data_IF_651993055696
#
_entry.id   IF_651993055696
#
_cell.length_a   1.000
_cell.length_b   1.000
_cell.length_c   1.000
_cell.angle_alpha   90.00
_cell.angle_beta   90.00
_cell.angle_gamma   90.00
#
_symmetry.space_group_name_H-M   'P 1'
#
loop_
_entity.id
_entity.type
_entity.pdbx_description
1 polymer ?
#
# COMPACT_ATOMS: atom_id res chain seq x y z
N UNK A 1 -24.12 53.93 30.54
CA UNK A 1 -22.66 53.89 29.26
C UNK A 1 -22.68 52.77 29.21
N UNK A 2 -22.42 52.04 28.35
CA UNK A 2 -21.70 50.39 27.84
C UNK A 2 -20.46 50.66 28.16
N UNK A 3 -20.16 49.02 29.05
CA UNK A 3 -18.85 48.79 28.50
C UNK A 3 -18.97 47.09 28.77
N UNK A 4 -18.95 46.35 27.40
CA UNK A 4 -19.17 45.13 27.16
C UNK A 4 -17.48 44.74 27.15
N UNK A 5 -16.68 44.16 27.95
CA UNK A 5 -15.45 42.95 27.71
C UNK A 5 -15.82 41.88 29.01
N UNK A 6 -16.08 40.86 28.11
CA UNK A 6 -15.07 39.53 28.03
C UNK A 6 -14.27 38.92 29.48
N UNK A 7 -14.16 37.73 29.50
CA UNK A 7 -14.41 36.35 29.57
C UNK A 7 -14.21 35.68 30.77
N UNK A 8 -15.38 34.48 30.51
CA UNK A 8 -15.14 33.63 30.38
C UNK A 8 -13.85 32.45 31.25
N UNK A 9 -13.55 32.24 32.12
CA UNK A 9 -12.82 30.97 32.42
C UNK A 9 -13.29 30.50 33.78
N UNK A 10 -13.24 28.96 33.95
CA UNK A 10 -13.07 28.00 34.90
C UNK A 10 -14.42 27.68 35.55
N UNK A 11 -14.84 26.73 34.13
CA UNK A 11 -15.34 25.45 34.69
C UNK A 11 -14.40 24.29 34.24
N UNK A 12 -13.80 24.47 35.95
CA UNK A 12 -12.38 22.82 35.89
C UNK A 12 -12.89 22.53 37.32
N UNK A 13 -13.65 21.72 37.61
CA UNK A 13 -13.91 20.72 38.46
C UNK A 13 -14.80 19.58 38.25
N UNK A 14 -14.40 18.77 37.40
CA UNK A 14 -15.04 17.41 37.47
C UNK A 14 -14.20 16.45 36.80
N UNK A 15 -12.92 16.10 37.92
CA UNK A 15 -12.11 14.57 37.78
C UNK A 15 -12.84 13.44 37.63
N UNK A 16 -13.35 13.25 36.31
CA UNK A 16 -13.39 11.82 36.17
C UNK A 16 -12.12 10.95 35.63
N UNK A 17 -11.44 10.16 36.91
CA UNK A 17 -10.32 9.69 36.85
C UNK A 17 -11.26 8.30 36.06
N UNK A 18 -10.85 8.56 34.70
CA UNK A 18 -10.85 7.42 34.01
C UNK A 18 -9.57 6.98 33.62
N UNK A 19 -9.14 5.52 34.25
CA UNK A 19 -7.76 5.62 33.50
C UNK A 19 -8.33 4.54 32.04
N UNK A 20 -7.22 4.95 31.38
CA UNK A 20 -7.16 4.93 30.00
C UNK A 20 -6.48 3.31 30.04
N UNK A 21 -7.09 2.38 29.72
CA UNK A 21 -6.40 1.10 29.40
C UNK A 21 -5.32 1.40 28.04
N UNK A 22 -3.95 1.25 28.70
CA UNK A 22 -2.77 1.13 27.76
C UNK A 22 -3.05 -0.29 26.75
N UNK A 23 -3.75 -0.02 25.39
CA UNK A 23 -3.70 -0.54 24.56
C UNK A 23 -2.57 -0.85 24.20
N UNK A 24 -1.25 -1.33 24.78
CA UNK A 24 -0.37 -2.05 24.68
C UNK A 24 -0.71 -3.18 23.18
N UNK A 25 -0.50 -2.93 21.61
CA UNK A 25 -0.60 -3.60 20.24
C UNK A 25 0.60 -4.59 20.90
N UNK A 26 -0.05 -5.23 21.53
CA UNK A 26 0.77 -6.83 21.48
C UNK A 26 1.53 -6.73 19.95
N UNK A 27 2.92 -7.05 19.89
CA UNK A 27 3.14 -6.65 19.18
C UNK A 27 4.18 -8.44 18.55
N UNK A 28 4.10 -9.37 19.39
CA UNK A 28 4.78 -10.50 19.36
C UNK A 28 3.75 -12.00 19.25
N UNK A 29 3.85 -12.21 17.32
CA UNK A 29 3.66 -13.50 16.72
C UNK A 29 4.85 -13.65 16.45
N UNK A 30 5.52 -14.27 17.71
CA UNK A 30 6.88 -15.04 17.85
C UNK A 30 6.60 -16.52 17.52
N UNK A 31 6.48 -17.15 16.42
CA UNK A 31 5.70 -18.37 16.06
C UNK A 31 7.40 -19.01 15.98
N UNK A 32 7.57 -19.53 17.20
CA UNK A 32 8.80 -20.99 16.83
C UNK A 32 9.34 -21.35 15.60
N UNK A 33 10.59 -21.51 14.86
CA UNK A 33 10.91 -22.28 13.73
C UNK A 33 10.79 -23.57 13.75
N UNK A 34 9.92 -23.99 13.30
CA UNK A 34 10.16 -25.68 13.22
C UNK A 34 10.83 -25.58 11.82
N UNK A 35 12.33 -26.41 11.53
CA UNK A 35 12.32 -26.50 10.21
C UNK A 35 11.17 -27.49 9.45
N UNK A 36 10.74 -26.82 8.12
CA UNK A 36 10.37 -27.92 7.68
C UNK A 36 10.66 -28.43 6.38
N UNK A 37 11.23 -29.86 6.73
CA UNK A 37 11.95 -29.72 5.07
C UNK A 37 11.97 -28.81 3.58
N UNK A 38 12.82 -28.59 3.20
CA UNK A 38 12.75 -27.55 1.70
C UNK A 38 12.21 -28.75 0.10
N UNK A 39 10.94 -28.76 0.03
CA UNK A 39 10.42 -28.97 -1.14
C UNK A 39 10.04 -27.98 -1.63
N UNK A 40 10.45 -26.88 -2.43
CA UNK A 40 10.28 -25.97 -2.80
C UNK A 40 9.11 -26.12 -3.93
N UNK A 41 7.86 -26.07 -3.45
CA UNK A 41 6.57 -26.46 -4.36
C UNK A 41 6.03 -25.07 -4.87
N UNK A 42 6.01 -24.98 -6.33
CA UNK A 42 5.59 -23.69 -6.26
C UNK A 42 4.20 -23.53 -5.68
N UNK A 43 4.05 -22.58 -4.67
CA UNK A 43 3.00 -22.56 -3.92
C UNK A 43 2.08 -21.44 -5.09
N UNK A 44 1.76 -22.01 -6.07
CA UNK A 44 0.29 -21.06 -6.69
C UNK A 44 -0.99 -21.69 -6.45
N UNK A 45 -1.71 -20.39 -5.83
CA UNK A 45 -3.15 -20.86 -4.77
C UNK A 45 -3.97 -19.46 -4.66
N UNK A 46 -5.23 -19.60 -5.41
CA UNK A 46 -6.14 -18.87 -4.87
C UNK A 46 -6.74 -19.77 -4.12
N UNK A 47 -7.58 -19.63 -2.91
CA UNK A 47 -8.39 -20.29 -1.83
C UNK A 47 -9.37 -19.09 -1.50
N UNK A 48 -10.71 -19.83 -1.88
CA UNK A 48 -11.40 -19.11 -0.90
C UNK A 48 -11.97 -19.24 0.26
N UNK A 49 -11.89 -17.91 1.12
CA UNK A 49 -12.19 -18.40 2.47
C UNK A 49 -13.33 -17.63 2.71
N UNK A 50 -14.33 -18.60 3.16
CA UNK A 50 -15.26 -17.43 4.04
C UNK A 50 -14.57 -17.01 5.28
N UNK A 51 -13.80 -17.40 5.49
CA UNK A 51 -13.52 -16.84 7.16
C UNK A 51 -12.99 -15.76 7.47
N UNK A 52 -12.16 -15.06 6.17
CA UNK A 52 -11.60 -13.79 6.10
C UNK A 52 -12.77 -12.42 6.87
N UNK A 53 -12.01 -11.69 7.64
CA UNK A 53 -12.52 -10.96 8.49
C UNK A 53 -12.33 -9.49 7.77
N UNK A 54 -12.96 -8.87 7.57
CA UNK A 54 -12.70 -7.06 6.75
C UNK A 54 -12.33 -6.37 7.70
N UNK A 55 -11.04 -5.55 7.06
CA UNK A 55 -9.96 -5.08 7.80
C UNK A 55 -9.87 -3.75 8.02
N UNK A 56 -10.67 -2.93 6.80
CA UNK A 56 -11.19 -1.65 6.38
C UNK A 56 -10.14 -0.96 5.49
N UNK A 57 -9.75 0.67 5.03
CA UNK A 57 -9.99 0.86 3.81
C UNK A 57 -8.19 1.07 3.41
N UNK A 58 -7.74 1.27 4.56
CA UNK A 58 -6.63 1.65 5.04
C UNK A 58 -5.60 0.53 4.55
N UNK A 59 -4.67 0.22 3.88
CA UNK A 59 -3.97 -1.40 4.02
C UNK A 59 -2.52 -0.94 4.39
N UNK A 60 -1.61 -1.83 4.75
CA UNK A 60 -0.06 -2.02 5.16
C UNK A 60 0.13 -3.28 4.21
N UNK A 61 1.08 -3.24 3.25
CA UNK A 61 1.90 -4.06 2.23
C UNK A 61 3.32 -4.25 3.39
N UNK A 62 3.28 -5.14 3.92
CA UNK A 62 4.28 -5.60 4.55
C UNK A 62 5.85 -6.38 3.83
N UNK A 63 6.54 -5.82 3.56
CA UNK A 63 8.02 -6.74 3.14
C UNK A 63 8.90 -6.94 4.25
N UNK A 64 9.14 -8.52 3.39
CA UNK A 64 10.48 -8.96 4.22
C UNK A 64 11.57 -9.72 3.30
N UNK A 65 13.08 -9.94 3.60
CA UNK A 65 14.24 -10.54 3.26
C UNK A 65 13.89 -12.22 4.31
N UNK A 66 13.40 -12.26 5.47
CA UNK A 66 13.56 -13.27 6.28
C UNK A 66 13.87 -12.72 8.03
N UNK A 67 14.88 -11.67 7.66
CA UNK A 67 15.54 -10.99 8.74
C UNK A 67 14.88 -9.88 8.90
N UNK A 68 14.70 -8.58 8.11
CA UNK A 68 14.34 -7.25 7.93
C UNK A 68 13.03 -7.64 7.42
N UNK A 69 12.15 -6.70 8.03
CA UNK A 69 10.77 -6.70 8.24
C UNK A 69 10.09 -4.88 7.83
N UNK A 70 9.55 -4.73 7.15
CA UNK A 70 9.29 -3.21 7.18
C UNK A 70 7.53 -3.17 6.33
N UNK A 71 6.65 -2.25 6.80
CA UNK A 71 5.50 -2.29 6.03
C UNK A 71 5.31 -0.15 5.63
N UNK A 72 4.66 -0.25 4.41
CA UNK A 72 4.12 0.77 3.73
C UNK A 72 3.19 0.21 3.56
N UNK A 73 2.31 1.68 3.34
CA UNK A 73 0.69 1.86 3.44
C UNK A 73 0.29 1.84 1.56
N UNK A 74 -0.58 1.47 1.38
CA UNK A 74 -1.25 1.11 0.19
C UNK A 74 -2.17 1.06 0.04
N UNK A 75 -2.77 2.12 -0.90
CA UNK A 75 -4.39 2.02 -1.87
C UNK A 75 -4.53 0.88 -2.51
N UNK A 76 -5.77 0.16 -2.02
CA UNK A 76 -6.50 -0.62 -3.01
C UNK A 76 -7.42 0.13 -3.97
N UNK A 77 -7.49 -0.54 -5.13
CA UNK A 77 -8.76 -0.27 -6.22
C UNK A 77 -9.12 -1.09 -7.00
N UNK A 78 -10.25 -1.38 -7.68
CA UNK A 78 -10.49 -2.59 -8.25
C UNK A 78 -11.48 -2.10 -9.78
N UNK A 79 -11.07 -2.81 -10.81
CA UNK A 79 -12.26 -2.65 -11.93
C UNK A 79 -12.76 -4.22 -12.13
N UNK A 80 -14.03 -3.98 -12.57
CA UNK A 80 -14.89 -5.15 -12.24
C UNK A 80 -15.40 -5.31 -13.58
N UNK A 81 -15.46 -6.49 -14.26
CA UNK A 81 -15.94 -7.04 -15.62
C UNK A 81 -16.68 -8.03 -15.71
N UNK A 82 -18.17 -7.93 -15.42
CA UNK A 82 -19.42 -8.74 -15.24
C UNK A 82 -19.65 -9.67 -16.25
N UNK A 83 -19.06 -9.32 -17.33
CA UNK A 83 -19.18 -9.81 -18.90
C UNK A 83 -18.50 -11.00 -19.19
N UNK A 84 -17.05 -10.49 -18.84
CA UNK A 84 -16.10 -11.35 -19.09
C UNK A 84 -15.73 -12.18 -17.56
N UNK A 85 -16.42 -12.20 -16.55
CA UNK A 85 -16.10 -12.76 -15.44
C UNK A 85 -15.13 -12.59 -14.69
N UNK A 86 -13.68 -11.17 -14.59
CA UNK A 86 -12.88 -10.80 -14.60
C UNK A 86 -12.97 -9.68 -13.47
N UNK A 87 -11.84 -9.99 -12.20
CA UNK A 87 -12.23 -8.29 -11.46
C UNK A 87 -10.85 -8.20 -11.20
N UNK A 88 -9.79 -6.91 -11.58
CA UNK A 88 -8.44 -6.54 -11.63
C UNK A 88 -8.63 -6.30 -9.74
N UNK A 89 -7.78 -6.62 -8.95
CA UNK A 89 -7.26 -5.78 -8.11
C UNK A 89 -6.42 -5.10 -7.99
N UNK A 90 -5.99 -3.56 -7.99
CA UNK A 90 -4.80 -2.44 -8.28
C UNK A 90 -4.46 -2.25 -6.18
N UNK A 91 -3.15 -2.65 -5.96
CA UNK A 91 -2.25 -2.39 -4.76
C UNK A 91 -1.48 -0.95 -5.26
N UNK A 92 -1.72 0.57 -5.03
CA UNK A 92 -0.74 1.49 -4.89
C UNK A 92 -0.16 1.70 -4.21
N UNK A 93 1.17 1.92 -3.99
CA UNK A 93 1.92 2.25 -3.12
C UNK A 93 3.41 3.42 -4.13
N UNK A 94 3.88 4.40 -2.77
CA UNK A 94 5.34 4.63 -3.33
C UNK A 94 6.03 4.49 -2.48
N UNK A 95 7.30 4.47 -2.54
CA UNK A 95 8.58 4.49 -2.05
C UNK A 95 9.33 6.06 -2.41
N UNK A 96 10.43 6.39 -1.17
CA UNK A 96 11.12 7.44 -1.74
C UNK A 96 12.25 6.83 -2.81
N UNK A 97 13.22 7.98 -2.88
CA UNK A 97 14.24 7.76 -3.85
C UNK A 97 15.42 6.65 -3.20
N UNK A 98 16.13 5.73 -3.85
CA UNK A 98 17.19 5.29 -3.09
C UNK A 98 18.06 5.73 -2.31
N UNK A 99 18.42 7.04 -3.18
CA UNK A 99 19.36 8.00 -1.77
C UNK A 99 18.50 8.52 -0.58
N UNK A 100 17.65 8.67 -0.68
CA UNK A 100 16.58 8.87 0.45
C UNK A 100 16.51 7.63 1.38
N UNK A 101 16.26 6.36 0.54
CA UNK A 101 16.21 5.06 1.79
C UNK A 101 17.66 5.21 1.87
N UNK A 102 18.85 5.12 1.74
CA UNK A 102 20.10 4.82 2.39
C UNK A 102 20.36 5.91 3.57
N UNK A 103 19.70 7.15 3.29
CA UNK A 103 19.92 8.24 4.43
C UNK A 103 19.39 8.48 5.57
N UNK A 104 18.16 7.66 5.19
CA UNK A 104 17.25 7.98 6.40
C UNK A 104 17.35 6.90 7.24
N UNK A 105 17.12 7.73 8.79
CA UNK A 105 17.69 6.70 9.77
C UNK A 105 16.32 5.62 10.09
N UNK A 106 16.87 4.76 11.18
CA UNK A 106 15.51 4.30 11.41
C UNK A 106 14.66 4.86 12.24
N UNK A 107 14.88 5.45 12.88
CA UNK A 107 13.75 6.16 13.16
C UNK A 107 12.48 6.54 12.47
N UNK A 108 13.34 7.29 11.17
CA UNK A 108 12.48 7.84 10.43
C UNK A 108 11.96 7.60 9.36
N UNK A 109 12.22 6.27 9.25
CA UNK A 109 11.79 5.35 8.22
C UNK A 109 10.21 5.05 8.87
N UNK A 110 10.14 4.89 10.00
CA UNK A 110 8.43 4.98 10.50
C UNK A 110 7.74 5.52 10.65
N UNK A 111 8.30 7.11 10.89
CA UNK A 111 7.37 8.45 10.53
C UNK A 111 7.06 8.63 9.12
N UNK A 112 8.06 8.22 7.62
CA UNK A 112 7.92 8.79 6.68
C UNK A 112 6.98 7.66 6.15
N UNK A 113 6.42 6.14 6.48
CA UNK A 113 5.26 5.88 5.76
C UNK A 113 4.13 5.63 5.74
N UNK A 114 3.86 7.36 6.34
CA UNK A 114 2.73 7.52 6.18
C UNK A 114 2.44 8.59 5.70
N UNK A 115 3.55 9.38 5.34
CA UNK A 115 3.77 10.26 4.60
C UNK A 115 4.09 9.96 3.09
N UNK A 116 4.62 8.84 2.84
CA UNK A 116 5.08 8.32 1.47
C UNK A 116 3.53 8.07 1.16
N UNK A 117 2.51 8.12 1.16
CA UNK A 117 1.58 8.14 -0.14
C UNK A 117 0.52 9.23 0.25
N UNK A 118 0.32 9.77 1.55
CA UNK A 118 -0.53 10.97 1.72
C UNK A 118 0.21 12.44 1.41
N UNK A 119 1.22 12.37 1.38
CA UNK A 119 2.57 13.66 1.21
C UNK A 119 3.17 13.58 -0.06
N UNK A 120 2.31 13.45 -0.92
CA UNK A 120 3.47 13.82 -2.30
C UNK A 120 2.51 15.32 -2.14
N UNK A 121 1.91 15.49 -1.66
CA UNK A 121 1.29 17.13 -1.45
C UNK A 121 1.76 18.01 -0.95
N UNK A 122 2.74 18.05 -0.06
CA UNK A 122 3.95 19.21 0.77
C UNK A 122 5.24 19.16 0.49
N UNK A 123 5.56 17.90 -0.56
CA UNK A 123 6.78 18.18 -0.93
C UNK A 123 7.00 18.86 -2.46
N UNK A 124 8.16 19.89 -1.83
CA UNK A 124 8.26 20.77 -3.22
C UNK A 124 9.09 20.14 -4.59
N UNK A 125 9.53 18.53 -4.17
CA UNK A 125 9.92 17.79 -5.62
C UNK A 125 9.12 16.60 -5.18
N UNK A 126 8.96 16.00 -6.42
CA UNK A 126 8.27 14.63 -6.00
C UNK A 126 8.98 13.38 -6.83
N UNK A 127 10.11 12.91 -5.85
CA UNK A 127 11.16 12.23 -5.91
C UNK A 127 11.28 10.93 -5.74
N UNK A 128 11.20 9.60 -6.28
CA UNK A 128 10.62 8.40 -5.73
C UNK A 128 10.23 7.47 -6.83
N UNK A 129 9.62 6.36 -6.26
CA UNK A 129 8.94 5.26 -6.84
C UNK A 129 7.76 4.64 -6.66
N UNK A 130 6.90 5.04 -7.92
CA UNK A 130 5.52 4.31 -7.59
C UNK A 130 5.19 3.01 -7.74
N UNK A 131 4.32 2.22 -7.06
CA UNK A 131 4.80 0.76 -7.19
C UNK A 131 2.97 0.01 -7.76
N UNK A 132 2.74 -0.37 -8.43
CA UNK A 132 1.35 -0.96 -8.65
C UNK A 132 0.58 -2.23 -8.85
N UNK A 133 0.86 -3.11 -7.84
CA UNK A 133 0.63 -4.85 -7.86
C UNK A 133 -0.93 -4.70 -8.29
N UNK A 134 -1.18 -5.62 -9.63
CA UNK A 134 -2.25 -5.62 -10.27
C UNK A 134 -2.69 -6.85 -9.92
N UNK A 135 -3.41 -7.54 -9.53
CA UNK A 135 -3.90 -8.86 -9.44
C UNK A 135 -5.35 -9.06 -10.30
N UNK A 136 -5.17 -10.06 -11.48
CA UNK A 136 -6.17 -10.14 -12.54
C UNK A 136 -6.57 -11.72 -12.04
N UNK A 137 -7.82 -11.70 -11.78
CA UNK A 137 -8.80 -12.86 -11.60
C UNK A 137 -9.77 -13.40 -12.62
N UNK A 138 -9.90 -14.20 -13.52
CA UNK A 138 -11.06 -14.69 -13.76
C UNK A 138 -11.67 -15.96 -13.95
N UNK A 139 -12.83 -16.08 -13.84
CA UNK A 139 -13.49 -17.39 -13.40
C UNK A 139 -13.12 -18.02 -12.03
N UNK A 140 -12.74 -17.42 -11.00
CA UNK A 140 -12.24 -17.94 -9.61
C UNK A 140 -10.77 -18.52 -9.86
N UNK A 141 -9.73 -17.58 -11.06
CA UNK A 141 -8.45 -18.50 -11.29
C UNK A 141 -7.66 -17.02 -11.65
N UNK A 142 -6.56 -16.89 -10.92
CA UNK A 142 -5.77 -16.01 -11.33
C UNK A 142 -5.24 -16.44 -12.85
N UNK A 143 -5.27 -14.97 -13.22
CA UNK A 143 -4.71 -15.14 -15.12
C UNK A 143 -3.38 -14.45 -15.02
N UNK A 144 -3.58 -13.07 -14.16
CA UNK A 144 -2.19 -12.32 -13.91
C UNK A 144 -1.67 -12.00 -13.01
N UNK A 145 -0.50 -11.48 -12.57
CA UNK A 145 0.03 -10.82 -11.63
C UNK A 145 1.08 -10.23 -11.77
N UNK A 146 1.19 -8.87 -11.87
CA UNK A 146 2.48 -7.86 -12.01
C UNK A 146 3.00 -6.91 -10.83
N UNK A 147 3.83 -6.57 -10.77
CA UNK A 147 4.19 -5.59 -10.29
C UNK A 147 4.94 -4.97 -10.76
N UNK A 148 4.18 -3.53 -11.55
CA UNK A 148 4.55 -2.62 -12.05
C UNK A 148 5.19 -0.85 -11.35
N UNK A 149 6.58 -0.50 -11.81
CA UNK A 149 7.22 0.36 -11.18
C UNK A 149 7.64 1.76 -12.32
N UNK A 150 7.35 2.73 -11.30
CA UNK A 150 7.08 4.02 -12.03
C UNK A 150 8.03 5.03 -11.28
N UNK A 151 9.58 5.56 -11.96
CA UNK A 151 10.09 6.50 -11.10
C UNK A 151 10.28 7.83 -11.35
N UNK A 152 10.65 8.85 -10.74
CA UNK A 152 11.06 10.03 -11.00
C UNK A 152 12.22 10.22 -11.04
N UNK A 153 12.99 8.91 -10.42
CA UNK A 153 14.70 9.19 -10.23
C UNK A 153 14.86 8.47 -11.13
N UNK A 154 16.23 8.19 -11.95
CA UNK A 154 17.18 7.57 -12.80
C UNK A 154 17.97 6.34 -11.64
N UNK A 155 18.41 6.96 -10.72
CA UNK A 155 18.75 5.74 -10.15
C UNK A 155 18.01 4.50 -9.53
N UNK A 156 16.86 4.10 -10.20
CA UNK A 156 16.55 2.73 -10.70
C UNK A 156 16.45 2.11 -11.84
N UNK A 157 17.70 1.46 -11.77
CA UNK A 157 18.40 0.78 -13.31
C UNK A 157 18.15 1.91 -14.67
N UNK A 158 18.27 3.06 -14.41
CA UNK A 158 17.70 3.95 -16.00
C UNK A 158 16.05 3.81 -16.41
N UNK A 159 15.50 2.65 -15.97
CA UNK A 159 14.01 2.61 -16.19
C UNK A 159 13.04 3.32 -15.58
N UNK A 160 12.76 4.12 -16.41
CA UNK A 160 11.59 5.44 -15.52
C UNK A 160 10.26 4.23 -15.60
N UNK A 161 10.58 2.74 -15.99
CA UNK A 161 9.25 2.24 -16.37
C UNK A 161 10.06 0.43 -15.79
N UNK A 162 9.50 0.01 -14.71
CA UNK A 162 9.56 -1.63 -14.91
C UNK A 162 8.52 -2.10 -14.41
N UNK A 163 8.81 -4.11 -14.91
CA UNK A 163 7.33 -4.94 -15.07
C UNK A 163 8.40 -5.93 -14.19
N UNK A 164 8.08 -6.36 -12.91
CA UNK A 164 8.38 -7.30 -12.20
C UNK A 164 8.08 -8.69 -12.08
N UNK A 165 8.15 -9.75 -12.51
CA UNK A 165 7.20 -10.98 -12.75
C UNK A 165 7.47 -11.41 -11.18
N UNK A 166 6.36 -12.49 -10.60
CA UNK A 166 5.90 -13.40 -9.64
C UNK A 166 5.98 -14.62 -9.46
N UNK A 167 7.11 -14.99 -8.48
CA UNK A 167 7.85 -16.26 -8.52
C UNK A 167 7.03 -17.31 -8.38
N UNK A 168 6.06 -16.96 -7.07
CA UNK A 168 4.86 -17.53 -6.63
C UNK A 168 4.36 -16.34 -6.05
N UNK A 169 2.69 -17.51 -5.27
CA UNK A 169 1.61 -16.44 -4.61
C UNK A 169 1.06 -17.31 -4.03
N UNK A 170 -0.09 -17.12 -2.73
CA UNK A 170 -1.13 -17.55 -2.00
C UNK A 170 -2.12 -16.50 -1.96
N UNK A 171 -2.63 -16.32 -2.20
CA UNK A 171 -4.23 -15.72 -2.61
C UNK A 171 -5.62 -16.09 -1.78
N UNK A 172 -5.78 -15.53 -0.63
CA UNK A 172 -7.40 -15.80 0.08
C UNK A 172 -8.37 -14.56 0.02
N UNK A 173 -9.37 -15.02 -0.94
CA UNK A 173 -10.29 -14.33 -1.04
C UNK A 173 -11.61 -14.49 -0.16
N UNK A 174 -12.71 -13.57 0.31
CA UNK A 174 -13.24 -13.77 0.83
C UNK A 174 -14.37 -15.01 0.23
N UNK A 175 -14.68 -13.87 -1.17
CA UNK A 175 -15.94 -14.44 -1.77
C UNK A 175 -15.77 -14.30 -3.06
N UNK A 176 -16.12 -14.82 -4.39
CA UNK A 176 -16.12 -14.47 -5.54
C UNK A 176 -17.36 -14.25 -6.33
N UNK A 177 -17.61 -13.34 -5.80
CA UNK A 177 -19.10 -12.39 -6.08
C UNK A 177 -19.63 -11.46 -7.09
N UNK A 178 -19.19 -11.56 -8.78
CA UNK A 178 -19.82 -10.02 -9.70
C UNK A 178 -20.84 -9.64 -9.27
N UNK A 179 -22.05 -10.25 -8.60
CA UNK A 179 -23.07 -9.06 -8.21
C UNK A 179 -23.39 -7.64 -7.13
N UNK A 180 -22.17 -8.44 -6.09
CA UNK A 180 -21.92 -7.79 -5.31
C UNK A 180 -20.17 -7.66 -4.69
N UNK A 181 -19.84 -7.18 -5.76
CA UNK A 181 -18.04 -7.44 -6.07
C UNK A 181 -17.74 -6.22 -4.77
N UNK A 182 -18.39 -5.29 -3.96
CA UNK A 182 -18.31 -3.87 -3.16
C UNK A 182 -17.28 -4.52 -1.75
N UNK A 183 -17.99 -5.72 -1.75
CA UNK A 183 -17.53 -6.69 -0.47
C UNK A 183 -16.60 -7.90 -0.90
N UNK A 184 -15.70 -7.48 -1.99
CA UNK A 184 -14.48 -8.97 -2.10
C UNK A 184 -13.11 -8.03 -1.48
N UNK A 185 -12.66 -9.19 -0.66
CA UNK A 185 -11.79 -8.86 0.11
C UNK A 185 -10.75 -9.93 0.45
N UNK A 186 -9.62 -9.54 0.17
CA UNK A 186 -8.70 -11.14 0.72
C UNK A 186 -7.16 -10.63 1.29
N UNK A 187 -6.51 -11.62 1.72
CA UNK A 187 -5.16 -11.81 2.13
C UNK A 187 -4.28 -12.35 1.17
N UNK A 188 -2.57 -11.90 0.48
CA UNK A 188 -2.30 -11.83 -0.07
C UNK A 188 -0.33 -12.44 0.10
N UNK A 189 -0.27 -12.90 -0.01
CA UNK A 189 1.50 -13.63 0.22
C UNK A 189 1.92 -13.74 -1.30
N UNK A 190 3.16 -12.90 -1.47
CA UNK A 190 3.87 -13.21 -3.11
C UNK A 190 4.98 -13.26 -2.68
N UNK A 191 5.54 -13.74 -3.86
CA UNK A 191 7.45 -13.65 -3.38
C UNK A 191 7.14 -12.80 -5.29
N UNK A 192 8.46 -11.97 -5.38
CA UNK A 192 8.72 -11.59 -6.32
C UNK A 192 10.39 -12.26 -7.02
N UNK A 193 10.51 -12.02 -8.43
CA UNK A 193 11.82 -12.52 -9.11
C UNK A 193 12.63 -11.18 -8.54
N UNK A 194 12.20 -9.74 -8.34
CA UNK A 194 13.67 -9.47 -8.08
C UNK A 194 12.92 -8.32 -6.72
N UNK A 195 13.72 -7.31 -6.39
CA UNK A 195 13.61 -6.94 -5.09
C UNK A 195 12.73 -5.79 -5.33
N UNK A 196 11.77 -5.77 -4.57
CA UNK A 196 10.66 -4.69 -4.27
C UNK A 196 11.25 -2.96 -4.46
N UNK A 197 12.09 -3.07 -3.61
CA UNK A 197 13.48 -1.74 -3.27
C UNK A 197 12.98 -0.91 -2.15
N UNK A 198 12.23 -1.17 -1.33
CA UNK A 198 11.96 -0.39 -0.22
C UNK A 198 13.36 -0.91 0.74
N UNK A 199 14.07 -2.31 0.95
CA UNK A 199 15.03 -2.18 1.02
C UNK A 199 16.37 -3.62 0.72
N UNK A 200 17.10 -3.91 0.46
CA UNK A 200 18.01 -5.24 -0.14
C UNK A 200 16.67 -6.73 0.06
N UNK A 201 16.83 -7.16 -0.79
CA UNK A 201 16.06 -8.32 -0.61
C UNK A 201 14.92 -8.34 -0.24
N UNK A 202 14.19 -7.35 -0.47
CA UNK A 202 12.76 -7.12 0.23
C UNK A 202 11.56 -8.16 -0.55
N UNK A 203 11.61 -9.11 -0.77
CA UNK A 203 10.92 -9.85 -2.25
C UNK A 203 9.43 -10.63 -1.36
N UNK A 204 9.29 -10.46 -0.40
CA UNK A 204 8.30 -11.14 0.05
C UNK A 204 7.33 -10.26 0.49
N UNK A 205 6.04 -10.28 -0.16
CA UNK A 205 5.23 -9.38 -0.17
C UNK A 205 3.90 -10.05 0.64
N UNK A 206 3.71 -8.99 1.86
CA UNK A 206 2.13 -9.87 2.19
C UNK A 206 0.77 -8.53 2.34
N UNK A 207 0.29 -8.77 2.16
CA UNK A 207 -0.91 -7.58 2.52
C UNK A 207 -2.36 -8.28 2.25
N UNK A 208 -2.99 -7.50 2.60
CA UNK A 208 -5.00 -7.30 2.49
C UNK A 208 -5.23 -6.32 1.33
N UNK A 209 -6.29 -6.91 0.73
CA UNK A 209 -6.84 -6.24 -0.28
C UNK A 209 -8.32 -5.80 0.27
N UNK A 210 -9.11 -5.04 0.11
CA UNK A 210 -10.38 -5.09 -0.16
C UNK A 210 -10.98 -3.80 -1.46
N UNK A 211 -12.32 -4.84 -1.96
CA UNK A 211 -12.28 -4.45 -3.16
C UNK A 211 -13.28 -2.66 -3.36
N UNK A 212 -12.92 -1.42 -3.27
CA UNK A 212 -13.54 -0.61 -3.70
C UNK A 212 -13.74 -0.06 -4.91
N UNK A 213 -14.51 0.49 -5.35
CA UNK A 213 -14.83 0.52 -6.40
C UNK A 213 -14.26 1.21 -7.42
N UNK A 214 -13.12 1.72 -7.08
CA UNK A 214 -12.04 2.94 -7.88
C UNK A 214 -11.71 2.42 -9.13
N UNK A 215 -11.28 3.68 -10.34
CA UNK A 215 -10.17 2.82 -11.49
C UNK A 215 -9.30 2.36 -10.85
N UNK A 216 -8.78 2.05 -11.48
CA UNK A 216 -7.08 1.34 -11.43
C UNK A 216 -6.99 1.80 -12.42
N UNK A 217 -4.95 2.61 -12.88
CA UNK A 217 -4.11 2.89 -13.36
C UNK A 217 -4.47 1.73 -14.34
N UNK A 218 -4.32 1.80 -15.48
CA UNK A 218 -3.93 0.90 -16.54
C UNK A 218 -2.34 0.69 -16.90
N UNK A 219 -1.47 -0.20 -17.38
CA UNK A 219 -0.36 -0.11 -17.73
C UNK A 219 0.23 1.13 -18.58
N UNK A 220 -0.78 1.41 -20.02
CA UNK A 220 -0.10 2.59 -20.61
C UNK A 220 -0.40 3.78 -19.90
N UNK A 221 -1.45 3.93 -19.19
CA UNK A 221 -1.34 5.57 -18.36
C UNK A 221 -0.21 5.46 -17.42
N UNK A 222 -0.02 4.47 -16.83
CA UNK A 222 1.24 4.08 -15.86
C UNK A 222 2.71 4.88 -16.91
N UNK A 223 2.72 3.91 -18.08
CA UNK A 223 3.82 4.29 -18.63
C UNK A 223 4.20 5.83 -19.52
N UNK A 224 2.94 6.32 -19.78
CA UNK A 224 2.48 7.25 -20.34
C UNK A 224 2.46 8.24 -19.11
N UNK A 225 2.33 8.04 -17.33
CA UNK A 225 2.31 9.03 -16.94
C UNK A 225 3.44 9.96 -16.51
N UNK A 226 3.19 11.11 -16.71
CA UNK A 226 4.25 12.64 -16.33
C UNK A 226 3.45 12.95 -15.16
N UNK A 227 4.47 12.35 -14.06
CA UNK A 227 4.69 12.18 -12.67
C UNK A 227 4.44 13.54 -11.82
N UNK A 228 5.57 14.53 -12.31
CA UNK A 228 5.92 16.26 -12.41
C UNK A 228 5.00 16.94 -12.58
N UNK A 229 4.22 16.66 -14.09
CA UNK A 229 3.14 17.69 -14.35
C UNK A 229 1.85 17.00 -13.62
N UNK A 230 1.56 15.83 -13.75
CA UNK A 230 0.44 15.43 -12.84
C UNK A 230 0.36 16.15 -11.53
N UNK A 231 1.70 16.35 -10.52
CA UNK A 231 1.61 17.05 -9.13
C UNK A 231 1.50 18.23 -9.43
N UNK A 232 2.53 19.18 -10.29
CA UNK A 232 1.89 20.76 -10.88
C UNK A 232 0.98 20.98 -10.81
N UNK A 233 0.10 20.33 -11.68
CA UNK A 233 -1.57 20.70 -11.81
C UNK A 233 -2.47 20.90 -10.52
N UNK A 234 -1.92 19.61 -9.78
CA UNK A 234 -2.56 19.36 -8.19
C UNK A 234 -2.62 20.36 -7.81
N UNK A 235 -1.05 21.01 -7.51
CA UNK A 235 -1.21 22.38 -6.60
C UNK A 235 -1.73 23.39 -6.99
N UNK A 236 -1.39 23.74 -8.47
CA UNK A 236 -2.45 24.76 -8.95
C UNK A 236 -4.10 24.74 -8.49
N UNK A 237 -4.44 23.77 -9.23
CA UNK A 237 -6.48 23.48 -8.78
C UNK A 237 -6.31 23.48 -7.00
N UNK A 238 -5.67 23.28 -6.08
CA UNK A 238 -5.49 24.08 -4.97
C UNK A 238 -5.04 24.87 -4.18
N UNK A 239 -4.71 26.09 -5.45
CA UNK A 239 -4.56 27.25 -5.08
C UNK A 239 -2.88 27.51 -4.14
N UNK A 240 -2.28 26.28 -4.20
CA UNK A 240 -0.67 26.47 -3.97
C UNK A 240 -0.12 26.94 -5.24
N UNK A 241 0.23 27.91 -5.46
CA UNK A 241 1.48 27.75 -6.20
C UNK A 241 2.83 28.54 -5.82
N UNK A 242 3.35 27.15 -5.93
CA UNK A 242 5.29 27.54 -5.44
C UNK A 242 5.56 28.49 -6.01
N UNK A 243 5.57 29.70 -5.51
CA UNK A 243 6.53 30.61 -5.23
C UNK A 243 7.97 30.01 -5.96
N UNK A 244 8.72 30.55 -6.72
CA UNK A 244 9.66 30.71 -7.04
C UNK A 244 10.99 31.20 -6.68
#
# INVERSE_FOLDING_TARGET
MKNYVLIFLIILTIGCKNEKPDKKIDLDDYVEKKEVPKTDRKIDTLIRDSTLIRKGPAYFITLTDGKKRDSIIAFCSCQKDKKNNTIKIQLTTAIPTKKELDTLKETDRKSNKVLQLIDLGYLDDINGQFKFLTIEIKDSLIQNIRLLSKSTDPEYDEKYFDSTSIKSYKIQISKFDYSIASDIYGDFKIVLEEDFGLFEKDRNVKGYFECNNWRITTKEEIMEWNIKESFEKRNENRGFRVIE
#
